data_IF_554291851234
#
_entry.id   IF_554291851234
#
_cell.length_a   1.000
_cell.length_b   1.000
_cell.length_c   1.000
_cell.angle_alpha   90.00
_cell.angle_beta   90.00
_cell.angle_gamma   90.00
#
_symmetry.space_group_name_H-M   'P 1'
#
loop_
_entity.id
_entity.type
_entity.pdbx_description
1 polymer ?
#
# COMPACT_ATOMS: atom_id res chain seq x y z
N UNK A 1 13.46 7.24 -17.99
CA UNK A 1 12.64 6.44 -17.34
C UNK A 1 12.54 5.50 -17.57
N UNK A 2 12.50 4.66 -16.09
CA UNK A 2 12.53 3.16 -16.34
C UNK A 2 11.03 2.35 -17.42
N UNK A 3 11.24 1.95 -17.60
CA UNK A 3 9.77 1.19 -18.85
C UNK A 3 9.79 -0.68 -18.00
N UNK A 4 8.26 -0.43 -17.34
CA UNK A 4 7.85 -1.90 -17.19
C UNK A 4 6.96 -2.20 -18.24
N UNK A 5 6.99 -3.45 -18.81
CA UNK A 5 6.61 -4.14 -19.36
C UNK A 5 5.34 -5.14 -18.91
N UNK A 6 4.41 -5.21 -19.17
CA UNK A 6 2.97 -6.02 -18.17
C UNK A 6 2.69 -6.95 -19.20
N UNK A 7 3.50 -8.47 -19.52
CA UNK A 7 2.62 -9.78 -20.27
C UNK A 7 1.74 -9.59 -20.05
N UNK A 8 0.91 -10.60 -20.94
CA UNK A 8 -0.29 -11.44 -20.64
C UNK A 8 -1.28 -10.27 -20.19
N UNK A 9 -1.84 -9.01 -20.26
CA UNK A 9 -2.61 -8.08 -20.32
C UNK A 9 -4.16 -8.77 -20.59
N UNK A 10 -4.99 -9.08 -20.39
CA UNK A 10 -6.23 -9.71 -21.17
C UNK A 10 -7.03 -8.72 -21.73
N UNK A 11 -7.47 -8.92 -22.89
CA UNK A 11 -8.44 -7.95 -23.71
C UNK A 11 -9.52 -6.90 -22.67
N UNK A 12 -10.18 -7.93 -21.69
CA UNK A 12 -11.29 -7.02 -20.52
C UNK A 12 -10.54 -6.15 -19.62
N UNK A 13 -9.09 -6.31 -18.84
CA UNK A 13 -8.22 -5.86 -18.21
C UNK A 13 -7.40 -4.41 -19.38
N UNK A 14 -7.77 -4.55 -20.20
CA UNK A 14 -7.14 -3.39 -21.29
C UNK A 14 -8.62 -2.50 -21.22
N UNK A 15 -9.28 -3.08 -21.56
CA UNK A 15 -10.60 -2.27 -21.64
C UNK A 15 -11.43 -1.42 -20.48
N UNK A 16 -11.04 -2.17 -18.98
CA UNK A 16 -11.25 -1.24 -18.00
C UNK A 16 -10.24 -0.59 -17.86
N UNK A 17 -8.69 -0.72 -18.13
CA UNK A 17 -7.87 0.06 -18.45
C UNK A 17 -8.05 1.59 -18.74
N UNK A 18 -8.80 1.19 -20.23
CA UNK A 18 -9.17 2.49 -21.05
C UNK A 18 -10.52 3.11 -20.62
N UNK A 19 -11.50 3.15 -19.89
CA UNK A 19 -12.29 3.28 -19.38
C UNK A 19 -11.70 3.98 -18.13
N UNK A 20 -11.53 3.87 -17.49
CA UNK A 20 -11.04 4.56 -16.12
C UNK A 20 -10.41 5.45 -16.95
N UNK A 21 -9.17 5.72 -17.48
CA UNK A 21 -8.51 6.40 -18.16
C UNK A 21 -9.15 7.51 -18.83
N UNK A 22 -10.46 7.21 -19.13
CA UNK A 22 -11.11 8.24 -20.04
C UNK A 22 -12.13 8.77 -18.83
N UNK A 23 -12.70 8.32 -18.18
CA UNK A 23 -13.07 9.10 -17.06
C UNK A 23 -12.47 9.67 -16.09
N UNK A 24 -11.10 9.48 -16.23
CA UNK A 24 -9.93 10.36 -15.14
C UNK A 24 -9.33 11.31 -16.28
N UNK A 25 -9.86 11.66 -17.19
CA UNK A 25 -8.95 12.24 -18.36
C UNK A 25 -7.62 12.47 -18.17
N UNK A 26 -7.10 10.83 -18.36
CA UNK A 26 -5.55 10.39 -18.26
C UNK A 26 -5.93 9.12 -19.72
N UNK A 27 -4.30 9.44 -19.60
CA UNK A 27 -3.71 8.15 -20.86
C UNK A 27 -3.64 7.05 -19.83
N UNK A 28 -4.10 5.87 -20.86
CA UNK A 28 -4.03 4.19 -20.03
C UNK A 28 -2.50 4.38 -19.82
N UNK A 29 -1.67 4.57 -19.78
CA UNK A 29 -0.04 4.58 -19.08
C UNK A 29 0.04 5.34 -17.58
N UNK A 30 -0.60 6.37 -18.06
CA UNK A 30 -0.73 7.15 -16.94
C UNK A 30 -2.22 6.73 -16.10
N UNK A 31 -3.28 6.24 -16.16
CA UNK A 31 -3.90 5.75 -15.37
C UNK A 31 -3.28 4.19 -14.51
N UNK A 32 -2.76 3.86 -15.48
CA UNK A 32 -2.44 2.04 -14.55
C UNK A 32 -0.82 2.44 -14.19
N UNK A 33 -0.21 3.18 -14.04
CA UNK A 33 0.94 3.80 -13.16
C UNK A 33 0.00 4.15 -11.10
N UNK A 34 -1.52 5.35 -12.07
CA UNK A 34 -1.64 5.76 -10.98
C UNK A 34 -2.04 4.37 -9.98
N UNK A 35 -2.88 3.87 -10.47
CA UNK A 35 -3.34 1.91 -9.58
C UNK A 35 -2.46 1.92 -8.93
N UNK A 36 -1.32 1.21 -10.00
CA UNK A 36 -0.11 0.95 -9.54
C UNK A 36 0.29 1.10 -8.15
N UNK A 37 0.73 2.70 -7.96
CA UNK A 37 0.98 3.28 -6.59
C UNK A 37 -0.20 3.70 -5.61
N UNK A 38 -1.74 3.26 -5.70
CA UNK A 38 -2.37 3.57 -5.34
C UNK A 38 -2.49 2.15 -4.45
N UNK A 39 -2.39 0.80 -4.97
CA UNK A 39 -2.14 -0.70 -5.06
C UNK A 39 -1.42 -0.78 -3.39
N UNK A 40 0.31 -0.42 -4.42
CA UNK A 40 1.26 -0.64 -3.23
C UNK A 40 1.49 0.26 -1.90
N UNK A 41 0.69 1.63 -2.42
CA UNK A 41 0.30 2.86 -0.97
C UNK A 41 -0.65 1.11 0.25
N UNK A 42 -1.60 0.95 -0.32
CA UNK A 42 -3.01 0.64 0.21
C UNK A 42 -2.25 -1.15 0.88
N UNK A 43 -1.33 -1.87 0.00
CA UNK A 43 -0.77 -2.72 0.89
C UNK A 43 0.38 -2.30 1.62
N UNK A 44 1.17 -1.37 1.80
CA UNK A 44 1.96 -0.88 3.02
C UNK A 44 1.26 -0.59 4.12
N UNK A 45 -0.05 0.21 4.10
CA UNK A 45 -0.81 0.60 4.99
C UNK A 45 -1.67 -0.21 5.94
N UNK A 46 -1.86 -1.66 5.16
CA UNK A 46 -2.13 -3.19 5.31
C UNK A 46 -1.41 -3.77 6.03
N UNK A 47 0.13 -3.64 5.98
CA UNK A 47 1.08 -4.03 6.37
C UNK A 47 1.70 -3.89 7.70
N UNK A 48 1.56 -2.29 7.67
CA UNK A 48 1.71 -1.36 9.03
C UNK A 48 0.67 -1.28 9.74
N UNK A 49 -0.71 -2.01 9.82
CA UNK A 49 -1.98 -2.65 10.38
C UNK A 49 -1.90 -3.44 11.29
N UNK A 50 -0.96 -4.72 9.71
CA UNK A 50 -1.23 -6.04 10.33
C UNK A 50 0.04 -5.97 11.43
N UNK A 51 1.40 -5.37 11.28
CA UNK A 51 2.21 -5.45 12.02
C UNK A 51 1.92 -4.54 13.55
N UNK A 52 0.68 -3.67 13.48
CA UNK A 52 0.54 -3.17 14.93
C UNK A 52 -0.49 -4.09 15.63
N UNK A 53 -1.05 -5.15 14.76
CA UNK A 53 -1.87 -5.99 15.39
C UNK A 53 -1.28 -6.95 16.32
N UNK A 54 -0.13 -7.16 15.36
CA UNK A 54 0.95 -8.34 16.33
C UNK A 54 2.03 -8.05 17.48
N UNK A 55 2.43 -6.60 16.90
CA UNK A 55 3.50 -6.17 18.10
C UNK A 55 2.58 -5.85 19.48
N UNK A 56 1.39 -5.48 19.29
CA UNK A 56 0.35 -5.29 20.41
C UNK A 56 0.74 -5.79 21.66
N UNK A 57 1.77 -6.64 22.30
CA UNK A 57 1.84 -7.64 22.86
C UNK A 57 3.12 -7.57 23.72
N UNK A 58 4.02 -6.84 23.03
CA UNK A 58 5.12 -6.09 23.87
C UNK A 58 5.37 -5.81 25.07
N UNK A 59 4.78 -6.49 25.85
CA UNK A 59 5.01 -6.13 27.73
C UNK A 59 4.56 -4.81 28.43
N UNK A 60 3.76 -3.97 28.73
CA UNK A 60 3.87 -3.35 29.65
C UNK A 60 3.58 -4.13 30.89
N UNK A 61 4.92 -4.96 30.69
CA UNK A 61 5.10 -5.72 32.09
C UNK A 61 6.77 -5.10 32.62
N UNK A 62 6.61 -4.17 33.21
CA UNK A 62 7.60 -3.48 33.67
C UNK A 62 7.16 -2.60 35.16
N UNK A 63 6.73 -3.32 35.92
CA UNK A 63 6.25 -3.07 37.31
C UNK A 63 7.62 -2.80 38.15
N UNK A 64 8.38 -2.14 38.67
CA UNK A 64 8.92 -1.95 39.89
C UNK A 64 9.49 -0.65 40.21
N UNK A 65 8.91 -0.19 40.88
CA UNK A 65 9.89 0.82 41.79
C UNK A 65 11.42 1.24 41.84
N UNK A 66 11.80 2.56 42.19
CA UNK A 66 12.73 3.06 42.80
C UNK A 66 12.59 4.11 43.50
N UNK A 67 12.46 3.80 44.77
CA UNK A 67 12.54 4.93 45.73
C UNK A 67 13.52 6.12 46.19
N UNK A 68 13.55 6.93 46.29
CA UNK A 68 14.55 8.12 46.17
C UNK A 68 16.31 7.20 46.86
N UNK A 69 16.94 8.68 47.25
CA UNK A 69 16.98 9.70 47.48
C UNK A 69 17.71 10.40 46.82
N UNK A 70 17.37 12.10 46.32
CA UNK A 70 18.29 13.32 46.99
C UNK A 70 17.06 14.39 47.40
#
# INVERSE_FOLDING_TARGET
>A
MESLTVPDLDARTLEGLRILAEAHHRTPEAEARAILVQVVRGLGEADDLLASMVGGDETEGGGRGRTGPH
#
